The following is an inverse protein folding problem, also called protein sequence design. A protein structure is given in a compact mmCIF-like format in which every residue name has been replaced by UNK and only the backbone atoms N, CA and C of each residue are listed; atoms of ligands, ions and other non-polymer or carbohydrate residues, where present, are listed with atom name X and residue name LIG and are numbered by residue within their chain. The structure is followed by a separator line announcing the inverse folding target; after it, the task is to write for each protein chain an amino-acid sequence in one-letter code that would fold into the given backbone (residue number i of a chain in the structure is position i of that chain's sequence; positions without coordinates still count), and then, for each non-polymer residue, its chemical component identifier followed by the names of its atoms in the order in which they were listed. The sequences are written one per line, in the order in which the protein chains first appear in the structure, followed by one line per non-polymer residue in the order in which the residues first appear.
data_IF_392303495997
#
_entry.id   IF_392303495997
#
_cell.length_a   1.000
_cell.length_b   1.000
_cell.length_c   1.000
_cell.angle_alpha   90.00
_cell.angle_beta   90.00
_cell.angle_gamma   90.00
#
_symmetry.space_group_name_H-M   'P 1'
#
loop_
_entity.id
_entity.type
_entity.pdbx_description
1 polymer ?
#
# COMPACT_ATOMS: atom_id res chain seq x y z
N UNK A 1 -17.32 28.99 50.34
CA UNK A 1 -16.93 28.61 51.88
C UNK A 1 -16.22 28.22 51.93
N UNK A 2 -15.20 28.30 52.79
CA UNK A 2 -13.84 27.57 53.81
C UNK A 2 -12.59 27.45 52.71
N UNK A 3 -11.47 28.67 52.87
CA UNK A 3 -10.04 28.12 52.75
C UNK A 3 -9.83 27.18 54.31
N UNK A 4 -9.01 26.38 53.63
CA UNK A 4 -7.77 26.29 55.06
C UNK A 4 -6.79 26.39 54.68
N UNK A 5 -5.90 26.92 55.30
CA UNK A 5 -3.91 27.31 55.45
C UNK A 5 -3.79 25.86 55.82
N UNK A 6 -2.12 25.90 55.10
CA UNK A 6 -1.75 24.87 55.55
C UNK A 6 0.06 25.73 55.88
N UNK A 7 0.31 25.27 57.43
CA UNK A 7 1.31 25.96 57.96
C UNK A 7 2.74 25.48 57.43
N UNK A 8 3.25 26.94 57.23
CA UNK A 8 5.58 26.38 56.91
C UNK A 8 6.29 25.98 57.70
N UNK A 9 6.59 24.61 57.98
CA UNK A 9 7.58 24.04 58.98
C UNK A 9 8.94 24.49 59.02
N UNK A 10 9.73 25.65 59.25
CA UNK A 10 10.87 25.65 58.85
C UNK A 10 11.74 24.51 59.57
N UNK A 11 12.73 23.53 59.06
CA UNK A 11 13.42 22.83 59.77
C UNK A 11 14.93 24.20 59.58
N UNK A 12 15.37 24.52 61.08
CA UNK A 12 16.23 25.05 61.15
C UNK A 12 17.87 23.98 60.85
N UNK A 13 18.65 24.53 60.44
CA UNK A 13 19.92 23.43 60.40
C UNK A 13 21.04 23.94 60.98
N UNK A 14 21.73 23.50 62.05
CA UNK A 14 22.83 23.87 63.01
C UNK A 14 24.02 24.01 62.22
N UNK A 15 24.72 25.19 62.50
CA UNK A 15 26.41 25.56 62.11
C UNK A 15 27.44 24.48 62.32
N UNK A 16 27.77 24.00 60.77
CA UNK A 16 29.09 23.63 61.18
C UNK A 16 30.36 24.23 60.23
N UNK A 17 31.40 23.91 61.21
CA UNK A 17 32.68 24.93 60.85
C UNK A 17 33.09 24.59 59.19
N UNK A 18 34.23 25.94 58.72
CA UNK A 18 34.55 25.14 57.51
C UNK A 18 35.61 24.13 58.08
N UNK A 19 35.92 23.14 57.43
CA UNK A 19 37.18 21.91 57.43
C UNK A 19 37.87 22.52 55.96
N UNK A 20 39.33 23.45 56.25
CA UNK A 20 40.23 22.91 55.06
C UNK A 20 40.82 22.11 54.64
N UNK A 21 40.12 21.52 53.30
CA UNK A 21 40.56 20.45 52.71
C UNK A 21 41.80 20.91 50.88
N UNK A 22 42.53 20.62 51.31
CA UNK A 22 43.94 21.00 50.67
C UNK A 22 43.16 19.93 48.90
N UNK A 23 42.90 21.02 48.12
CA UNK A 23 42.36 20.40 46.37
C UNK A 23 43.66 20.39 45.70
N UNK A 24 43.48 18.96 45.43
CA UNK A 24 44.27 17.84 44.50
C UNK A 24 43.48 18.20 43.60
N UNK A 25 43.38 18.51 42.29
CA UNK A 25 42.94 18.77 40.70
C UNK A 25 43.13 17.05 40.13
N UNK A 26 42.22 15.96 40.77
CA UNK A 26 41.79 15.10 39.87
C UNK A 26 41.27 15.21 38.44
N UNK A 27 42.08 15.42 37.17
CA UNK A 27 41.65 15.50 36.08
C UNK A 27 40.66 14.07 35.82
N UNK A 28 39.70 14.03 36.18
CA UNK A 28 39.06 13.26 35.41
C UNK A 28 38.31 13.30 34.07
N UNK A 29 39.40 12.96 33.07
CA UNK A 29 39.09 12.96 31.77
C UNK A 29 37.93 11.98 31.53
N UNK A 30 36.23 12.49 31.30
CA UNK A 30 34.93 11.82 30.99
C UNK A 30 35.48 11.23 29.47
N UNK A 31 35.82 9.92 29.68
CA UNK A 31 35.72 8.71 28.71
C UNK A 31 34.46 9.17 28.02
N UNK A 32 34.34 9.60 27.22
CA UNK A 32 32.95 9.57 26.18
C UNK A 32 33.00 7.78 25.67
N UNK A 33 32.34 7.60 26.03
CA UNK A 33 32.23 6.34 25.42
C UNK A 33 31.27 6.40 23.94
N UNK A 34 31.09 6.79 23.05
CA UNK A 34 30.19 6.63 21.65
C UNK A 34 29.69 5.58 21.44
N UNK A 35 28.37 5.15 21.98
CA UNK A 35 27.54 4.31 21.98
C UNK A 35 27.28 4.44 20.27
N UNK A 36 28.02 3.79 19.61
CA UNK A 36 27.94 4.00 17.79
C UNK A 36 26.16 3.26 18.34
N UNK A 37 25.12 3.51 18.49
CA UNK A 37 24.03 3.03 17.71
C UNK A 37 23.95 2.43 16.45
N UNK A 38 23.88 1.32 16.35
CA UNK A 38 23.79 0.58 14.65
C UNK A 38 22.40 0.80 14.47
N UNK A 39 21.70 1.82 13.77
CA UNK A 39 20.48 1.97 13.10
C UNK A 39 20.55 0.69 12.25
N UNK A 40 19.77 -0.09 12.37
CA UNK A 40 19.71 -1.08 11.70
C UNK A 40 18.74 -0.54 10.32
N UNK A 41 19.43 -0.17 9.40
CA UNK A 41 18.95 0.34 7.92
C UNK A 41 17.80 -0.70 8.04
N UNK A 42 16.35 -0.55 7.57
CA UNK A 42 15.16 -1.26 7.21
C UNK A 42 15.94 -1.61 5.61
N UNK A 43 15.84 -3.36 5.11
CA UNK A 43 16.69 -3.55 4.19
C UNK A 43 15.51 -3.14 3.10
N UNK A 44 16.22 -2.58 1.68
CA UNK A 44 15.66 -1.98 0.90
C UNK A 44 14.70 -2.73 -0.35
N UNK A 45 14.21 -3.92 0.41
CA UNK A 45 13.80 -5.42 -0.05
C UNK A 45 13.39 -5.44 -1.60
N UNK A 46 13.08 -4.12 -1.91
CA UNK A 46 12.85 -4.01 -3.97
C UNK A 46 14.15 -4.12 -4.71
N UNK A 47 15.04 -3.71 -3.74
CA UNK A 47 16.76 -3.92 -4.64
C UNK A 47 16.77 -5.06 -4.61
N UNK A 48 16.44 -6.12 -3.69
CA UNK A 48 16.81 -7.56 -4.18
C UNK A 48 15.63 -7.99 -5.04
N UNK A 49 16.72 -8.60 -5.95
CA UNK A 49 15.48 -9.43 -6.98
C UNK A 49 15.36 -10.74 -6.79
N UNK A 50 15.49 -11.06 -6.08
CA UNK A 50 15.24 -12.19 -5.29
C UNK A 50 13.80 -12.13 -4.47
N UNK A 51 13.86 -11.22 -3.89
CA UNK A 51 12.58 -10.64 -2.98
C UNK A 51 11.59 -10.93 -3.81
N UNK A 52 11.75 -9.55 -4.83
CA UNK A 52 10.79 -8.86 -5.72
C UNK A 52 10.12 -9.96 -6.40
N UNK A 53 11.37 -11.08 -7.37
CA UNK A 53 10.61 -12.49 -7.64
C UNK A 53 9.62 -13.07 -6.97
N UNK A 54 9.66 -13.33 -5.54
CA UNK A 54 9.49 -14.05 -5.11
C UNK A 54 7.30 -13.29 -4.47
N UNK A 55 7.68 -11.53 -4.33
CA UNK A 55 6.65 -11.07 -4.02
C UNK A 55 5.62 -10.86 -5.26
N UNK A 56 6.17 -10.80 -6.46
CA UNK A 56 5.61 -10.67 -7.65
C UNK A 56 4.74 -12.48 -7.54
N UNK A 57 5.25 -13.12 -7.43
CA UNK A 57 4.59 -14.58 -7.70
C UNK A 57 3.31 -14.52 -6.62
N UNK A 58 3.61 -14.16 -5.34
CA UNK A 58 2.77 -14.47 -4.35
C UNK A 58 1.29 -13.31 -4.45
N UNK A 59 1.96 -12.49 -4.90
CA UNK A 59 0.70 -11.34 -5.38
C UNK A 59 -0.15 -11.44 -7.13
N UNK A 60 0.95 -11.94 -8.12
CA UNK A 60 -0.05 -12.22 -9.12
C UNK A 60 -0.19 -13.26 -9.27
N UNK A 61 0.34 -14.63 -9.00
CA UNK A 61 0.25 -15.65 -8.98
C UNK A 61 -0.20 -17.66 -8.51
N UNK A 62 -0.02 -16.38 -7.47
CA UNK A 62 -0.91 -17.74 -6.39
C UNK A 62 -2.33 -17.35 -5.81
N UNK A 63 -3.05 -18.10 -5.23
CA UNK A 63 -3.80 -18.23 -4.63
C UNK A 63 -3.84 -18.17 -2.93
N UNK A 64 -4.59 -16.83 -2.34
CA UNK A 64 -4.35 -16.63 -1.00
C UNK A 64 -5.18 -17.83 -0.52
N UNK A 65 -6.23 -18.63 -0.42
CA UNK A 65 -6.78 -19.21 0.00
C UNK A 65 -6.90 -20.77 -0.77
N UNK A 66 -6.30 -20.63 -1.65
CA UNK A 66 -6.68 -22.37 -2.22
C UNK A 66 -5.02 -22.47 -2.63
N UNK A 67 -4.85 -24.20 -2.57
CA UNK A 67 -3.20 -24.33 -3.26
C UNK A 67 -3.14 -24.07 -4.97
N UNK A 68 -2.09 -23.62 -5.43
CA UNK A 68 -1.80 -24.08 -6.57
C UNK A 68 -1.64 -22.64 -7.10
N UNK A 69 -1.49 -22.56 -8.30
CA UNK A 69 -1.06 -21.31 -9.18
C UNK A 69 -2.04 -20.77 -10.35
N UNK A 70 -2.34 -19.59 -10.45
CA UNK A 70 -3.41 -19.20 -11.54
C UNK A 70 -2.09 -18.91 -12.62
N UNK A 71 -2.58 -18.87 -14.13
CA UNK A 71 -2.29 -18.10 -14.83
C UNK A 71 -2.24 -16.83 -14.65
N UNK A 72 -1.03 -16.24 -15.05
CA UNK A 72 -1.22 -14.17 -15.20
C UNK A 72 -2.06 -14.10 -16.20
N UNK A 73 -2.52 -12.88 -15.11
CA UNK A 73 -3.76 -12.13 -15.73
C UNK A 73 -3.32 -10.67 -15.99
N UNK A 74 -3.39 -9.81 -17.02
CA UNK A 74 -3.91 -8.20 -16.98
C UNK A 74 -4.71 -7.72 -18.04
N UNK A 75 -4.71 -6.41 -17.93
CA UNK A 75 -5.36 -5.87 -19.43
C UNK A 75 -4.87 -5.84 -20.57
N UNK A 76 -5.25 -5.69 -21.60
CA UNK A 76 -4.52 -6.02 -23.08
C UNK A 76 -5.26 -4.83 -23.67
N UNK A 77 -6.74 -4.36 -23.06
CA UNK A 77 -7.55 -2.73 -23.55
C UNK A 77 -7.06 -2.02 -22.74
N UNK A 78 -7.58 -0.77 -23.31
CA UNK A 78 -7.57 0.87 -22.40
C UNK A 78 -8.95 0.54 -20.91
N UNK A 79 -8.24 1.32 -19.80
CA UNK A 79 -8.94 0.67 -18.47
C UNK A 79 -9.86 1.88 -18.37
N UNK A 80 -11.02 2.01 -18.67
CA UNK A 80 -12.19 2.74 -18.46
C UNK A 80 -12.61 2.69 -17.16
N UNK A 81 -12.90 3.64 -16.13
CA UNK A 81 -13.65 3.47 -14.87
C UNK A 81 -14.88 3.98 -15.25
N UNK A 82 -15.59 3.91 -14.64
CA UNK A 82 -16.50 4.73 -14.20
C UNK A 82 -17.12 4.50 -12.66
N UNK A 83 -17.34 5.94 -12.18
CA UNK A 83 -17.27 5.79 -10.92
C UNK A 83 -19.37 5.90 -10.36
N UNK A 84 -19.35 5.42 -9.42
CA UNK A 84 -20.73 5.74 -9.41
C UNK A 84 -20.71 6.24 -7.62
N UNK A 85 -20.94 7.49 -7.28
CA UNK A 85 -21.18 7.90 -5.87
C UNK A 85 -22.61 8.14 -5.50
N UNK A 86 -22.59 7.24 -4.63
CA UNK A 86 -23.92 7.09 -3.99
C UNK A 86 -23.88 7.60 -2.18
N UNK A 87 -22.87 8.44 -2.14
CA UNK A 87 -22.47 8.70 -0.84
C UNK A 87 -22.50 10.60 -1.11
N UNK A 88 -22.25 11.05 -0.08
CA UNK A 88 -21.26 12.59 -0.01
C UNK A 88 -19.88 12.97 0.05
N UNK A 89 -19.34 13.72 -0.30
CA UNK A 89 -18.53 14.27 -0.57
C UNK A 89 -17.76 13.88 -2.06
N UNK A 90 -18.39 13.73 -3.34
CA UNK A 90 -18.28 12.93 -4.19
C UNK A 90 -17.51 14.21 -4.90
N UNK A 91 -16.83 15.29 -4.75
CA UNK A 91 -15.08 15.65 -5.25
C UNK A 91 -13.96 15.17 -4.57
N UNK A 92 -14.03 15.26 -3.16
CA UNK A 92 -13.05 14.51 -2.31
C UNK A 92 -12.46 12.74 -3.01
N UNK A 93 -13.72 12.48 -3.00
CA UNK A 93 -13.69 11.12 -3.91
C UNK A 93 -12.93 10.99 -4.76
N UNK A 94 -13.73 11.76 -5.76
CA UNK A 94 -13.24 12.18 -7.31
C UNK A 94 -11.63 12.51 -7.72
N UNK A 95 -11.49 13.19 -6.47
CA UNK A 95 -9.88 13.77 -6.98
C UNK A 95 -8.78 12.97 -6.30
N UNK A 96 -8.93 12.27 -5.17
CA UNK A 96 -8.22 10.89 -4.58
C UNK A 96 -8.15 9.86 -5.60
N UNK A 97 -9.47 9.40 -6.17
CA UNK A 97 -9.02 8.35 -7.33
C UNK A 97 -8.71 8.60 -8.47
N UNK A 98 -8.96 10.14 -8.97
CA UNK A 98 -8.01 10.60 -10.46
C UNK A 98 -6.43 10.73 -10.00
N UNK A 99 -5.76 11.40 -8.76
CA UNK A 99 -4.80 11.24 -8.63
C UNK A 99 -3.95 10.19 -8.57
N UNK A 100 -4.51 8.96 -8.33
CA UNK A 100 -4.24 7.43 -7.94
C UNK A 100 -4.11 7.01 -9.40
N UNK A 101 -5.44 7.10 -10.13
CA UNK A 101 -5.39 6.52 -11.57
C UNK A 101 -3.99 6.69 -12.54
N UNK A 102 -3.85 8.16 -12.26
CA UNK A 102 -2.89 8.87 -13.40
C UNK A 102 -1.93 8.30 -12.89
N UNK A 103 -1.38 8.38 -11.54
CA UNK A 103 0.12 7.75 -11.39
C UNK A 103 0.05 6.17 -11.84
N UNK A 104 -0.62 5.19 -11.59
CA UNK A 104 -1.20 3.87 -11.77
C UNK A 104 -0.77 4.12 -13.59
N UNK A 105 -1.26 5.10 -14.36
CA UNK A 105 -1.18 5.28 -15.76
C UNK A 105 -0.30 4.99 -16.14
N UNK A 106 0.67 6.18 -15.37
CA UNK A 106 2.49 6.83 -15.48
C UNK A 106 3.18 5.55 -15.12
N UNK A 107 2.91 4.93 -14.07
CA UNK A 107 3.57 3.97 -13.47
C UNK A 107 3.69 2.63 -14.45
N UNK A 108 2.66 2.29 -15.08
CA UNK A 108 2.31 0.95 -15.76
C UNK A 108 2.40 1.24 -17.26
N UNK A 109 2.27 2.40 -17.44
CA UNK A 109 2.34 2.59 -19.11
C UNK A 109 1.20 2.01 -20.01
N UNK A 110 -0.14 1.90 -19.21
CA UNK A 110 -1.13 1.27 -20.02
C UNK A 110 -1.92 2.59 -19.72
N UNK A 111 -2.94 2.58 -20.95
CA UNK A 111 -3.96 3.55 -20.87
C UNK A 111 -5.14 3.41 -19.76
N UNK A 112 -5.12 4.14 -18.62
CA UNK A 112 -6.50 4.15 -17.85
C UNK A 112 -6.54 5.30 -17.57
N UNK A 113 -8.36 5.56 -17.80
CA UNK A 113 -9.12 6.93 -17.82
C UNK A 113 -10.34 6.43 -17.24
N UNK A 114 -10.63 8.17 -16.50
CA UNK A 114 -11.93 8.06 -16.14
C UNK A 114 -13.06 8.33 -17.14
N UNK A 115 -14.05 7.68 -17.27
CA UNK A 115 -15.43 7.82 -17.99
C UNK A 115 -16.97 8.54 -17.40
N UNK A 116 -17.39 9.29 -18.46
CA UNK A 116 -18.78 9.67 -17.50
C UNK A 116 -19.87 8.78 -17.86
N UNK A 117 -19.76 7.94 -18.98
CA UNK A 117 -20.96 6.82 -18.91
C UNK A 117 -20.49 5.62 -18.45
N UNK A 118 -21.47 4.78 -17.80
CA UNK A 118 -21.21 3.35 -17.46
C UNK A 118 -21.58 2.38 -18.28
N UNK A 119 -22.05 2.96 -19.37
CA UNK A 119 -21.62 2.04 -20.96
C UNK A 119 -20.36 2.27 -21.26
N UNK A 120 -19.67 3.18 -21.23
CA UNK A 120 -18.38 3.19 -21.35
C UNK A 120 -17.07 2.48 -21.11
N UNK A 121 -17.78 1.94 -19.92
CA UNK A 121 -16.90 1.39 -19.06
C UNK A 121 -16.16 -0.10 -19.07
N UNK A 122 -15.27 -0.43 -18.15
CA UNK A 122 -15.17 -1.96 -18.16
C UNK A 122 -14.65 -1.83 -16.93
N UNK A 123 -14.96 -1.02 -15.49
CA UNK A 123 -14.32 -0.63 -14.67
C UNK A 123 -15.86 0.00 -13.79
N UNK A 124 -16.28 -0.48 -12.94
CA UNK A 124 -17.23 -0.09 -12.46
C UNK A 124 -16.96 0.28 -10.74
N UNK A 125 -16.74 1.66 -10.57
CA UNK A 125 -16.25 1.98 -9.26
C UNK A 125 -17.13 2.36 -8.62
N UNK A 126 -17.87 1.76 -6.87
CA UNK A 126 -18.60 2.31 -6.23
C UNK A 126 -18.47 2.66 -4.94
N UNK A 127 -18.99 4.44 -4.95
CA UNK A 127 -19.01 4.56 -3.58
C UNK A 127 -19.90 4.24 -2.83
N UNK A 128 -20.14 3.44 -1.60
CA UNK A 128 -21.51 3.25 -0.96
C UNK A 128 -21.12 3.25 0.33
N UNK A 129 -22.22 3.33 1.36
CA UNK A 129 -22.71 2.85 2.86
C UNK A 129 -22.07 1.29 3.12
N UNK A 130 -22.20 1.34 4.57
CA UNK A 130 -21.47 0.06 4.85
C UNK A 130 -23.28 -0.55 5.34
N UNK A 131 -24.15 0.30 4.97
CA UNK A 131 -25.80 -0.47 5.36
C UNK A 131 -25.74 -1.28 3.61
N UNK A 132 -25.18 -0.69 2.83
CA UNK A 132 -25.23 -1.39 1.18
C UNK A 132 -24.32 -2.02 0.63
N UNK A 133 -22.85 -2.01 1.10
CA UNK A 133 -22.07 -2.44 0.85
C UNK A 133 -21.92 -3.86 -0.07
N UNK A 134 -22.61 -4.82 0.82
CA UNK A 134 -22.64 -6.01 0.63
C UNK A 134 -23.49 -6.46 -0.45
N UNK A 135 -24.42 -5.85 -0.78
CA UNK A 135 -25.80 -6.21 -1.72
C UNK A 135 -25.11 -5.96 -2.47
N UNK A 136 -24.35 -4.27 -2.82
CA UNK A 136 -23.45 -3.75 -4.02
C UNK A 136 -22.56 -4.31 -4.58
N UNK A 137 -21.31 -5.19 -3.23
CA UNK A 137 -20.62 -5.94 -4.28
C UNK A 137 -20.96 -7.48 -4.81
N UNK A 138 -22.01 -8.28 -3.94
CA UNK A 138 -22.70 -9.07 -4.27
C UNK A 138 -23.07 -8.78 -5.71
N UNK A 139 -23.70 -7.60 -6.77
CA UNK A 139 -24.03 -7.17 -8.18
C UNK A 139 -23.20 -6.89 -8.22
N UNK A 140 -22.11 -6.16 -7.97
CA UNK A 140 -20.84 -5.23 -9.08
C UNK A 140 -19.82 -6.51 -9.16
N UNK A 141 -19.90 -7.24 -8.30
CA UNK A 141 -18.38 -8.19 -8.51
C UNK A 141 -19.55 -9.44 -9.03
N UNK A 142 -20.60 -9.72 -8.70
CA UNK A 142 -21.17 -10.91 -9.25
C UNK A 142 -20.83 -12.04 -8.49
N UNK A 143 -21.07 -11.76 -7.08
CA UNK A 143 -20.52 -13.32 -5.93
C UNK A 143 -21.45 -13.87 -5.85
N UNK A 144 -20.83 -15.23 -5.99
CA UNK A 144 -21.80 -16.71 -5.46
C UNK A 144 -21.97 -16.11 -3.74
N UNK A 145 -21.12 -15.78 -2.86
CA UNK A 145 -21.04 -15.82 -1.60
C UNK A 145 -20.97 -14.68 -1.27
N UNK A 146 -20.74 -14.28 -0.13
CA UNK A 146 -20.20 -12.85 0.62
C UNK A 146 -19.99 -13.18 1.69
N UNK A 147 -19.23 -14.15 2.04
CA UNK A 147 -19.17 -14.46 3.48
C UNK A 147 -17.53 -14.04 3.86
N UNK A 148 -17.06 -14.26 2.75
CA UNK A 148 -15.55 -13.07 3.07
C UNK A 148 -15.42 -11.77 3.13
N UNK A 149 -16.81 -11.17 3.10
CA UNK A 149 -17.07 -9.36 2.94
C UNK A 149 -17.07 -9.20 4.29
N UNK A 150 -16.92 -10.05 5.28
CA UNK A 150 -17.70 -10.01 6.96
C UNK A 150 -16.53 -9.17 7.63
N UNK A 151 -14.99 -9.20 7.11
CA UNK A 151 -13.92 -9.53 7.84
C UNK A 151 -13.48 -7.62 6.70
N UNK A 152 -13.82 -8.01 5.93
CA UNK A 152 -13.01 -6.59 4.81
C UNK A 152 -13.85 -5.32 4.94
N UNK A 153 -12.96 -4.37 5.17
CA UNK A 153 -13.05 -2.93 4.66
C UNK A 153 -13.56 -2.39 3.24
N UNK A 154 -13.14 -2.79 2.26
CA UNK A 154 -13.22 -2.63 0.88
C UNK A 154 -13.03 -4.13 0.20
N UNK A 155 -14.01 -4.05 -0.90
CA UNK A 155 -13.18 -5.37 -1.97
C UNK A 155 -13.58 -4.58 -3.34
N UNK A 156 -12.46 -5.50 -4.25
CA UNK A 156 -12.59 -5.06 -5.46
C UNK A 156 -12.27 -6.77 -6.26
N UNK A 157 -12.71 -6.81 -7.30
CA UNK A 157 -12.14 -8.25 -8.27
C UNK A 157 -12.67 -8.29 -9.92
N UNK A 158 -11.87 -8.86 -10.24
CA UNK A 158 -12.12 -9.14 -11.33
C UNK A 158 -12.71 -10.11 -12.41
N UNK A 159 -12.84 -10.03 -14.06
CA UNK A 159 -13.05 -11.30 -14.25
C UNK A 159 -12.33 -11.22 -15.55
N UNK A 160 -11.44 -12.37 -15.87
CA UNK A 160 -10.96 -12.79 -17.34
C UNK A 160 -11.73 -13.45 -18.44
N UNK A 161 -11.52 -13.61 -19.71
CA UNK A 161 -12.12 -13.94 -21.00
C UNK A 161 -11.42 -15.32 -20.81
N UNK A 162 -11.15 -16.49 -21.43
CA UNK A 162 -11.00 -17.89 -22.21
C UNK A 162 -9.40 -17.76 -22.24
N UNK A 163 -9.11 -16.02 -22.52
CA UNK A 163 -7.23 -16.29 -22.94
C UNK A 163 -6.85 -15.72 -21.36
N UNK A 164 -7.34 -15.54 -20.39
CA UNK A 164 -6.75 -14.75 -19.39
C UNK A 164 -6.43 -13.34 -19.05
N UNK A 165 -6.70 -12.67 -20.33
CA UNK A 165 -7.26 -11.03 -20.21
C UNK A 165 -8.35 -10.48 -19.56
N UNK A 166 -8.07 -9.28 -18.36
CA UNK A 166 -8.76 -9.54 -17.69
C UNK A 166 -9.64 -8.56 -18.80
N UNK A 167 -11.30 -8.47 -18.44
CA UNK A 167 -12.29 -7.91 -19.40
C UNK A 167 -12.88 -7.06 -18.81
N UNK A 168 -13.08 -7.26 -17.11
CA UNK A 168 -13.97 -6.12 -16.28
C UNK A 168 -13.46 -6.66 -14.65
N UNK A 169 -13.81 -5.26 -14.30
CA UNK A 169 -13.33 -5.52 -12.37
C UNK A 169 -14.38 -4.45 -12.20
N UNK A 170 -14.89 -4.63 -10.83
CA UNK A 170 -15.68 -4.08 -10.27
C UNK A 170 -14.99 -3.39 -8.51
N UNK A 171 -15.22 -2.93 -8.37
CA UNK A 171 -14.37 -1.89 -7.17
C UNK A 171 -16.03 -1.29 -5.81
N UNK A 172 -15.93 -2.10 -5.07
CA UNK A 172 -16.89 -1.09 -4.18
C UNK A 172 -16.05 -0.72 -2.69
N UNK A 173 -16.27 0.77 -2.14
CA UNK A 173 -15.60 0.79 -0.98
C UNK A 173 -17.25 2.09 0.27
N UNK A 174 -17.47 1.25 1.14
CA UNK A 174 -18.20 1.79 1.94
C UNK A 174 -17.29 2.89 3.00
N UNK A 175 -17.46 4.24 1.84
CA UNK A 175 -17.03 5.01 2.85
C UNK A 175 -17.06 5.56 4.18
N UNK A 176 -18.04 5.01 4.81
CA UNK A 176 -18.47 5.54 6.23
C UNK A 176 -17.87 4.38 7.36
N UNK A 177 -17.50 3.49 6.87
CA UNK A 177 -16.85 2.77 7.19
C UNK A 177 -14.82 2.46 7.15
N UNK A 178 -14.83 2.62 6.30
CA UNK A 178 -13.41 3.02 5.49
C UNK A 178 -12.22 4.18 6.15
N UNK A 179 -13.79 4.96 6.44
CA UNK A 179 -13.34 6.52 7.14
C UNK A 179 -13.29 6.46 9.00
N UNK A 180 -14.25 5.68 8.88
CA UNK A 180 -14.33 5.38 10.60
C UNK A 180 -13.34 4.57 10.81
N UNK A 181 -12.65 3.51 10.41
CA UNK A 181 -10.89 2.94 10.36
C UNK A 181 -10.37 3.54 9.77
N UNK A 182 -9.71 5.00 9.04
CA UNK A 182 -8.38 5.34 8.86
C UNK A 182 -8.22 5.02 7.52
N UNK A 183 -8.54 4.08 6.69
CA UNK A 183 -8.73 3.18 5.53
C UNK A 183 -9.34 3.53 4.23
N UNK A 184 -9.74 4.70 4.09
CA UNK A 184 -10.22 5.30 2.63
C UNK A 184 -9.43 6.10 2.00
N UNK A 185 -7.84 6.30 1.59
CA UNK A 185 -6.98 5.77 1.07
C UNK A 185 -6.62 4.78 0.36
N UNK A 186 -6.28 3.99 1.72
CA UNK A 186 -5.78 2.22 1.44
C UNK A 186 -6.83 1.90 0.36
N UNK A 187 -7.94 1.85 1.02
CA UNK A 187 -9.15 1.18 0.06
C UNK A 187 -8.79 1.99 -1.40
N UNK A 188 -8.84 3.47 -1.37
CA UNK A 188 -8.44 3.36 -3.12
C UNK A 188 -7.67 3.09 -3.56
N UNK A 189 -6.34 2.80 -2.91
CA UNK A 189 -4.61 2.95 -3.42
C UNK A 189 -4.72 1.09 -4.08
N UNK A 190 -5.35 0.30 -3.08
CA UNK A 190 -4.91 -1.03 -2.63
C UNK A 190 -6.15 -2.08 -3.77
N UNK A 191 -7.16 -1.36 -3.71
CA UNK A 191 -8.68 -2.08 -4.67
C UNK A 191 -8.42 -1.78 -5.98
N UNK A 192 -7.95 -0.71 -6.70
CA UNK A 192 -7.97 -0.21 -7.81
C UNK A 192 -6.29 -1.14 -8.30
N UNK A 193 -5.23 -0.78 -7.68
CA UNK A 193 -4.02 -2.23 -7.97
C UNK A 193 -4.33 -3.43 -8.24
N UNK A 194 -4.98 -3.93 -7.14
CA UNK A 194 -5.50 -5.63 -7.05
C UNK A 194 -6.27 -5.45 -8.53
N UNK A 195 -7.24 -4.79 -9.04
CA UNK A 195 -7.87 -5.17 -9.93
C UNK A 195 -6.94 -4.75 -11.53
N UNK A 196 -5.57 -4.29 -11.34
CA UNK A 196 -4.58 -4.27 -12.45
C UNK A 196 -4.65 -5.66 -12.70
N UNK A 197 -4.02 -6.32 -12.19
CA UNK A 197 -3.46 -8.12 -12.30
C UNK A 197 -2.70 -8.55 -11.18
N UNK A 198 -2.89 -8.07 -10.21
CA UNK A 198 -2.14 -8.36 -8.97
C UNK A 198 -3.23 -8.59 -7.80
N UNK A 199 -3.74 -9.79 -7.69
CA UNK A 199 -4.93 -10.11 -7.14
C UNK A 199 -5.14 -10.12 -5.45
N UNK A 200 -3.71 -10.43 -5.46
CA UNK A 200 -3.69 -11.24 -3.67
C UNK A 200 -2.80 -10.35 -2.55
N UNK A 201 -3.51 -10.62 -1.59
CA UNK A 201 -2.37 -10.20 -0.83
C UNK A 201 -1.10 -11.16 -0.02
N UNK A 202 -0.23 -10.90 0.38
CA UNK A 202 1.18 -11.91 0.82
C UNK A 202 1.57 -10.85 2.02
N UNK A 203 2.13 -11.91 3.43
CA UNK A 203 2.58 -11.25 4.61
C UNK A 203 3.98 -11.32 4.13
N UNK A 204 4.19 -11.84 2.92
CA UNK A 204 5.63 -11.55 2.79
C UNK A 204 5.97 -10.48 1.59
N UNK A 205 5.05 -9.66 1.03
CA UNK A 205 5.36 -8.88 0.24
C UNK A 205 5.58 -7.77 1.27
N UNK A 206 7.07 -7.08 1.42
CA UNK A 206 7.32 -5.91 2.27
C UNK A 206 8.47 -5.06 1.81
N UNK A 207 8.23 -3.45 1.99
CA UNK A 207 6.36 -3.17 2.17
C UNK A 207 5.88 -3.27 1.61
N UNK A 208 4.16 -3.02 1.67
CA UNK A 208 3.94 -3.17 0.22
C UNK A 208 1.90 -2.76 0.62
N UNK A 209 1.27 -2.56 -0.05
CA UNK A 209 0.25 -2.00 0.02
C UNK A 209 -0.83 -3.39 0.00
N UNK A 210 0.16 -5.09 -0.17
CA UNK A 210 -0.60 -5.93 -0.30
C UNK A 210 -0.34 -7.13 0.72
N UNK A 211 -0.08 -6.16 1.72
CA UNK A 211 0.89 -6.89 3.24
C UNK A 211 -0.51 -6.03 4.00
N UNK A 212 -0.99 -7.37 4.39
CA UNK A 212 -2.27 -6.93 5.51
C UNK A 212 -1.43 -6.12 6.86
N UNK A 213 -0.36 -6.46 7.56
CA UNK A 213 0.77 -6.61 8.71
C UNK A 213 1.00 -4.73 8.50
N UNK A 214 1.12 -4.59 7.12
CA UNK A 214 2.25 -3.16 6.84
C UNK A 214 1.03 -1.95 7.08
N UNK A 215 1.73 -0.76 7.52
CA UNK A 215 0.86 0.48 7.75
C UNK A 215 0.97 0.97 6.02
N UNK A 216 0.90 0.55 5.39
CA UNK A 216 1.10 0.94 3.70
C UNK A 216 -0.43 1.30 3.45
N UNK A 217 -0.40 2.76 2.75
CA UNK A 217 -1.60 3.54 2.64
C UNK A 217 -1.49 3.86 1.69
N UNK A 218 -0.56 3.54 1.22
CA UNK A 218 -0.19 4.19 -0.32
C UNK A 218 1.12 3.25 -1.51
N UNK A 219 1.54 3.33 -2.61
CA UNK A 219 1.89 2.43 -2.85
C UNK A 219 3.06 2.69 -2.57
N UNK A 220 4.43 1.52 -2.53
CA UNK A 220 5.39 1.12 -1.81
C UNK A 220 6.39 1.23 -3.09
N UNK A 221 7.68 1.43 -3.07
CA UNK A 221 8.53 0.65 -4.06
C UNK A 221 8.42 -0.34 -4.71
N UNK A 222 7.84 -1.14 -3.64
CA UNK A 222 8.01 -2.11 -4.45
C UNK A 222 6.87 -2.47 -5.31
N UNK A 223 5.72 -2.27 -4.68
CA UNK A 223 4.65 -2.18 -5.52
C UNK A 223 4.76 -1.28 -7.10
N UNK A 224 5.50 -0.12 -7.17
CA UNK A 224 6.13 0.13 -8.51
C UNK A 224 6.42 -0.63 -9.02
N UNK A 225 7.49 -1.16 -8.98
CA UNK A 225 8.32 -2.64 -9.74
C UNK A 225 7.43 -3.58 -9.28
N UNK A 226 6.50 -3.91 -8.91
CA UNK A 226 5.72 -5.16 -9.22
C UNK A 226 4.48 -4.91 -10.15
N UNK A 227 4.26 -3.30 -10.56
CA UNK A 227 3.52 -2.69 -11.30
C UNK A 227 3.89 -2.89 -12.67
N UNK A 228 5.10 -2.19 -13.02
CA UNK A 228 6.00 -2.16 -13.79
C UNK A 228 6.21 -3.32 -14.69
N UNK A 229 6.62 -4.63 -13.61
CA UNK A 229 6.63 -6.01 -14.24
C UNK A 229 5.91 -6.56 -14.49
N UNK A 230 4.41 -6.55 -14.25
CA UNK A 230 3.17 -6.91 -15.05
C UNK A 230 2.68 -6.54 -15.80
N UNK A 231 3.36 -5.13 -16.17
CA UNK A 231 2.91 -4.71 -17.53
C UNK A 231 4.42 -5.04 -18.72
N UNK A 232 5.45 -5.37 -18.13
CA UNK A 232 6.24 -5.90 -18.94
C UNK A 232 6.01 -6.42 -20.67
N UNK A 233 6.17 -6.03 -21.97
CA UNK A 233 5.50 -6.88 -22.79
C UNK A 233 6.15 -8.42 -23.16
N UNK A 234 6.99 -8.66 -22.41
CA UNK A 234 7.40 -10.32 -22.09
C UNK A 234 6.67 -11.10 -21.24
N UNK A 235 6.01 -10.63 -20.73
CA UNK A 235 5.18 -11.39 -19.41
C UNK A 235 3.80 -11.36 -20.07
N UNK A 236 3.40 -12.52 -20.93
CA UNK A 236 1.69 -12.67 -21.71
C UNK A 236 1.09 -13.47 -20.80
N UNK A 237 -0.39 -12.72 -20.60
CA UNK A 237 -1.56 -13.24 -20.32
C UNK A 237 -1.33 -14.80 -20.36
N UNK A 238 -1.73 -15.74 -19.59
CA UNK A 238 -2.46 -17.31 -19.54
C UNK A 238 -1.03 -17.78 -18.61
N UNK A 239 0.55 -16.65 -18.90
CA UNK A 239 1.47 -17.44 -18.15
C UNK A 239 1.21 -17.63 -17.55
N UNK A 240 2.04 -19.20 -16.89
CA UNK A 240 1.98 -19.84 -16.01
C UNK A 240 3.00 -19.11 -14.88
N UNK A 241 3.21 -19.50 -13.46
CA UNK A 241 4.73 -19.76 -13.08
C UNK A 241 5.89 -19.83 -13.52
N UNK A 242 5.84 -21.23 -13.82
CA UNK A 242 7.03 -21.76 -14.34
C UNK A 242 7.74 -21.10 -15.65
N UNK A 243 6.44 -20.65 -16.63
CA UNK A 243 6.97 -19.75 -17.93
C UNK A 243 7.25 -18.32 -17.59
N UNK A 244 6.74 -17.57 -16.65
CA UNK A 244 7.00 -16.39 -16.32
C UNK A 244 8.42 -16.29 -15.53
N UNK A 245 8.69 -17.52 -14.61
CA UNK A 245 9.93 -17.45 -14.08
C UNK A 245 11.47 -17.18 -15.06
N UNK A 246 11.91 -17.39 -15.83
CA UNK A 246 12.94 -16.82 -16.45
C UNK A 246 12.87 -15.71 -17.12
N UNK A 247 11.50 -15.25 -17.54
CA UNK A 247 11.24 -13.96 -18.05
C UNK A 247 11.64 -12.55 -17.14
N UNK A 248 10.51 -12.92 -15.88
CA UNK A 248 10.62 -12.31 -14.42
C UNK A 248 12.69 -12.09 -14.04
N UNK A 249 13.14 -13.30 -14.48
CA UNK A 249 14.78 -13.25 -14.28
C UNK A 249 15.43 -12.15 -14.64
N UNK A 250 14.65 -12.14 -16.34
CA UNK A 250 15.62 -11.48 -17.18
C UNK A 250 15.32 -9.88 -16.63
N UNK A 251 13.57 -9.79 -16.65
CA UNK A 251 13.12 -8.13 -16.50
C UNK A 251 13.94 -7.94 -15.30
N UNK A 252 14.07 -8.53 -14.09
CA UNK A 252 14.80 -8.44 -12.51
C UNK A 252 16.26 -7.80 -13.13
N UNK A 253 16.93 -8.24 -13.74
CA UNK A 253 18.46 -8.30 -13.39
C UNK A 253 18.44 -6.24 -15.10
N UNK A 254 17.64 -6.96 -15.74
CA UNK A 254 17.92 -5.45 -16.27
C UNK A 254 17.53 -4.49 -15.66
N UNK A 255 16.26 -4.36 -15.40
CA UNK A 255 15.76 -3.11 -14.04
C UNK A 255 17.00 -2.73 -13.30
N UNK A 256 17.84 -3.53 -12.49
CA UNK A 256 18.87 -3.26 -11.29
C UNK A 256 19.87 -2.74 -12.65
N UNK A 257 20.63 -3.39 -14.06
CA UNK A 257 21.03 -2.64 -14.36
C UNK A 257 21.06 -1.23 -15.24
N UNK A 258 19.55 -0.79 -15.69
CA UNK A 258 18.94 0.36 -15.87
C UNK A 258 18.79 1.18 -14.64
N UNK A 259 18.74 0.78 -13.36
CA UNK A 259 18.74 1.71 -12.65
C UNK A 259 17.25 1.90 -12.41
N UNK A 260 16.35 1.10 -12.77
CA UNK A 260 14.52 0.62 -12.67
C UNK A 260 14.48 1.02 -11.26
N UNK A 261 15.36 -0.02 -10.21
CA UNK A 261 14.90 -0.14 -9.24
C UNK A 261 15.28 0.48 -7.94
N UNK A 262 16.25 1.34 -8.40
CA UNK A 262 16.77 2.04 -7.37
C UNK A 262 15.95 3.83 -7.37
N UNK A 263 14.87 3.90 -8.63
CA UNK A 263 14.40 4.79 -9.66
C UNK A 263 12.58 4.94 -8.44
N UNK A 264 12.54 3.36 -8.00
CA UNK A 264 11.17 2.71 -7.41
C UNK A 264 10.80 3.94 -6.51
N UNK A 265 11.53 4.35 -5.70
CA UNK A 265 11.40 4.97 -4.42
C UNK A 265 10.96 6.22 -4.53
N UNK A 266 11.19 6.91 -5.21
CA UNK A 266 11.46 8.41 -6.08
C UNK A 266 10.46 8.20 -6.85
N UNK A 267 9.62 7.54 -7.55
CA UNK A 267 8.58 7.19 -8.25
C UNK A 267 7.04 7.22 -7.36
N UNK A 268 7.58 6.42 -6.53
CA UNK A 268 6.02 6.18 -5.59
C UNK A 268 6.18 7.28 -4.55
N UNK A 269 7.77 8.14 -4.13
CA UNK A 269 6.87 9.69 -3.77
C UNK A 269 6.70 10.50 -4.57
N UNK A 270 6.92 10.55 -5.87
CA UNK A 270 6.12 11.47 -6.74
C UNK A 270 4.93 11.40 -6.90
N UNK A 271 4.50 10.39 -5.95
CA UNK A 271 3.01 10.32 -6.59
C UNK A 271 2.14 11.48 -6.57
N UNK A 272 0.94 12.02 -6.82
CA UNK A 272 0.57 13.08 -6.82
C UNK A 272 -0.17 12.80 -5.34
N UNK A 273 -0.84 11.94 -5.21
CA UNK A 273 -1.96 11.49 -3.89
C UNK A 273 -0.84 11.32 -2.89
N UNK A 274 0.36 11.02 -3.16
CA UNK A 274 1.56 11.18 -1.87
C UNK A 274 2.06 12.84 -1.14
N UNK A 275 1.90 13.56 -2.21
CA UNK A 275 2.37 14.93 -2.06
C UNK A 275 0.72 15.37 -1.77
N UNK A 276 -0.24 15.20 -1.71
CA UNK A 276 -1.79 15.51 -1.62
C UNK A 276 -2.14 15.45 -0.01
N UNK A 277 -1.56 14.23 0.23
CA UNK A 277 -1.85 13.92 1.96
C UNK A 277 -0.80 13.87 2.95
N UNK A 278 0.70 14.61 2.46
CA UNK A 278 1.63 14.82 3.48
C UNK A 278 2.90 14.10 3.96
N UNK A 279 2.84 13.31 3.15
CA UNK A 279 4.04 12.26 3.51
C UNK A 279 5.25 12.55 3.03
#
# INVERSE_FOLDING_TARGET
VVLKEEKHLLIRIPNLKPILLLAFPLLIFPLLTMLSFNVASTPLTWLDKTFVENAFYDVALRHEYAQGNKPLAKWKRPIKIWIDHRVGDEELHQELTELHVQHLAKVTQHPIKIVTRESDANVKWVYTRQSQWIAEAKTVLKLKSTQHLNSAICTAGYRTNSKGEIVYAGIVIPVDQARARGKLVACIVEEITQVLGLPNDSDKAYPSIFNDYTPEDLLSPLDVVLLKLLYEPELKVGMTETKAKPIVRKILKRYSETGVLQQASTEAQQAPLYQLIGY
#
